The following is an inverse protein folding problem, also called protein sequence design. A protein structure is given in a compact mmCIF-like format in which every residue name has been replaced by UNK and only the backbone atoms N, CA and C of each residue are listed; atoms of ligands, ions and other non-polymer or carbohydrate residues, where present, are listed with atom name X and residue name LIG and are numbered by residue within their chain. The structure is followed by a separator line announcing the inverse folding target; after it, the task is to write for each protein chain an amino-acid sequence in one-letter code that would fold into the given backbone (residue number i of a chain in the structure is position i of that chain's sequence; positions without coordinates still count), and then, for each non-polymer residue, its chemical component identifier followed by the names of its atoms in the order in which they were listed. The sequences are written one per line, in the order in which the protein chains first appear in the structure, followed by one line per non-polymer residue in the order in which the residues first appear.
data_IF_522597742815
#
_entry.id   IF_522597742815
#
_cell.length_a   1.000
_cell.length_b   1.000
_cell.length_c   1.000
_cell.angle_alpha   90.00
_cell.angle_beta   90.00
_cell.angle_gamma   90.00
#
_symmetry.space_group_name_H-M   'P 1'
#
loop_
_entity.id
_entity.type
_entity.pdbx_description
1 polymer ?
#
# COMPACT_ATOMS: atom_id res chain seq x y z
N UNK A 1 -20.64 32.91 0.98
CA UNK A 1 -21.42 31.55 -0.61
C UNK A 1 -20.99 29.67 -0.39
N UNK A 2 -19.11 30.10 -0.18
CA UNK A 2 -18.60 28.56 0.21
C UNK A 2 -19.20 28.12 1.02
N UNK A 3 -19.34 28.69 2.20
CA UNK A 3 -19.57 28.02 3.56
C UNK A 3 -21.32 27.27 3.57
N UNK A 4 -22.00 27.75 3.11
CA UNK A 4 -23.09 27.82 2.74
C UNK A 4 -23.80 26.37 1.53
N UNK A 5 -22.14 25.74 1.01
CA UNK A 5 -22.25 24.78 0.22
C UNK A 5 -23.17 25.42 -1.45
N UNK A 6 -23.50 26.87 -1.72
CA UNK A 6 -23.83 27.40 -2.81
C UNK A 6 -22.87 27.71 -4.36
N UNK A 7 -22.04 27.62 -3.68
CA UNK A 7 -20.81 27.23 -4.57
C UNK A 7 -19.45 26.62 -4.24
N UNK A 8 -19.33 26.02 -5.06
CA UNK A 8 -18.25 24.53 -4.19
C UNK A 8 -16.98 24.90 -4.01
N UNK A 9 -16.23 25.17 -2.86
CA UNK A 9 -15.01 25.26 -2.76
C UNK A 9 -14.11 24.26 -3.01
N UNK A 10 -13.62 24.16 -4.44
CA UNK A 10 -12.54 23.29 -5.09
C UNK A 10 -11.69 23.90 -5.66
N UNK A 11 -10.32 23.65 -5.52
CA UNK A 11 -9.45 23.77 -6.36
C UNK A 11 -8.95 24.23 -7.63
N UNK A 12 -9.22 23.02 -8.27
CA UNK A 12 -9.41 22.59 -9.94
C UNK A 12 -10.62 21.33 -10.31
N UNK A 13 -10.92 20.88 -11.07
CA UNK A 13 -12.09 20.16 -11.67
C UNK A 13 -11.13 19.25 -11.96
N UNK A 14 -11.51 18.05 -12.19
CA UNK A 14 -10.86 16.59 -12.53
C UNK A 14 -10.69 17.09 -14.30
N UNK A 15 -9.22 16.79 -15.04
CA UNK A 15 -9.01 16.87 -16.49
C UNK A 15 -9.72 15.95 -17.04
N UNK A 16 -10.67 15.51 -18.21
CA UNK A 16 -11.12 14.16 -18.89
C UNK A 16 -9.83 13.61 -19.13
N UNK A 17 -9.09 12.70 -18.54
CA UNK A 17 -7.90 11.91 -18.81
C UNK A 17 -8.46 10.57 -20.11
N UNK A 18 -7.62 9.82 -20.67
CA UNK A 18 -7.84 8.73 -20.97
C UNK A 18 -7.29 7.52 -20.21
N UNK A 19 -6.72 7.45 -18.94
CA UNK A 19 -6.77 6.97 -17.84
C UNK A 19 -6.94 6.67 -16.89
N UNK A 20 -6.49 5.71 -15.71
CA UNK A 20 -7.01 5.72 -14.08
C UNK A 20 -6.06 4.81 -13.51
N UNK A 21 -5.34 4.73 -12.56
CA UNK A 21 -5.11 2.76 -11.53
C UNK A 21 -5.52 2.89 -10.49
N UNK A 22 -6.01 1.94 -10.49
CA UNK A 22 -6.16 0.71 -9.23
C UNK A 22 -5.47 0.36 -8.26
N UNK A 23 -5.11 0.80 -7.16
CA UNK A 23 -4.24 0.42 -5.96
C UNK A 23 -4.83 -0.43 -5.56
N UNK A 24 -4.58 -1.49 -5.36
CA UNK A 24 -4.91 -2.74 -4.11
C UNK A 24 -3.67 -3.09 -2.82
N UNK A 25 -4.18 -2.92 -1.53
CA UNK A 25 -3.63 -3.51 -1.12
C UNK A 25 -4.27 -4.57 -0.35
N UNK A 26 -3.64 -5.90 -0.42
CA UNK A 26 -4.02 -7.37 0.69
C UNK A 26 -3.83 -6.89 1.68
N UNK A 27 -4.21 -7.72 2.58
CA UNK A 27 -3.69 -7.95 4.13
C UNK A 27 -2.06 -8.45 3.78
N UNK A 28 -1.46 -7.79 4.80
CA UNK A 28 0.10 -8.17 5.19
C UNK A 28 0.46 -9.81 5.31
N UNK A 29 1.30 -10.71 4.57
CA UNK A 29 1.44 -12.32 4.66
C UNK A 29 0.29 -12.75 3.83
N UNK A 30 -0.48 -12.12 2.84
CA UNK A 30 -1.14 -12.32 1.29
C UNK A 30 -0.15 -13.13 0.33
N UNK A 31 -0.15 -14.17 0.29
CA UNK A 31 0.18 -14.91 -1.04
C UNK A 31 0.37 -14.02 -2.45
N UNK A 32 1.03 -13.94 -3.70
CA UNK A 32 1.29 -13.42 -4.40
C UNK A 32 0.18 -14.07 -5.47
N UNK A 33 0.62 -15.10 -5.30
CA UNK A 33 -1.19 -15.91 -5.96
C UNK A 33 -2.51 -15.83 -6.01
N UNK A 34 -2.75 -15.28 -4.52
CA UNK A 34 -4.32 -14.39 -4.09
C UNK A 34 -4.11 -12.97 -4.63
N UNK A 35 -3.00 -12.47 -4.70
CA UNK A 35 -2.84 -11.31 -5.19
C UNK A 35 -3.39 -11.27 -6.63
N UNK A 36 -2.72 -11.61 -7.23
CA UNK A 36 -3.12 -12.07 -8.79
C UNK A 36 -4.28 -12.52 -9.26
N UNK A 37 -4.94 -13.84 -8.32
CA UNK A 37 -5.95 -13.58 -8.47
C UNK A 37 -7.40 -12.60 -8.40
N UNK A 38 -7.09 -11.78 -7.29
CA UNK A 38 -7.57 -10.83 -7.24
C UNK A 38 -8.15 -9.55 -8.34
N UNK A 39 -6.56 -9.19 -8.59
CA UNK A 39 -6.30 -8.96 -9.69
C UNK A 39 -7.18 -9.28 -11.12
N UNK A 40 -6.94 -10.06 -11.53
CA UNK A 40 -7.67 -10.83 -12.45
C UNK A 40 -9.19 -11.08 -12.34
N UNK A 41 -9.61 -11.36 -11.11
CA UNK A 41 -11.55 -10.65 -10.53
C UNK A 41 -11.80 -9.25 -11.09
N UNK A 42 -10.77 -8.38 -10.93
CA UNK A 42 -10.85 -6.99 -11.01
C UNK A 42 -10.88 -6.27 -12.64
N UNK A 43 -9.50 -7.53 -13.30
CA UNK A 43 -9.44 -7.02 -14.84
C UNK A 43 -10.90 -8.14 -15.27
N UNK A 44 -10.80 -8.84 -14.88
CA UNK A 44 -12.64 -9.44 -15.86
C UNK A 44 -13.43 -9.01 -16.00
N UNK A 45 -14.17 -7.83 -14.61
CA UNK A 45 -15.21 -6.80 -14.02
C UNK A 45 -14.88 -5.56 -15.32
N UNK A 46 -13.62 -5.09 -14.92
CA UNK A 46 -12.63 -4.22 -15.99
C UNK A 46 -13.08 -4.23 -17.04
N UNK A 47 -13.18 -5.37 -18.44
CA UNK A 47 -13.64 -5.82 -19.53
C UNK A 47 -15.24 -5.97 -19.96
N UNK A 48 -16.22 -5.74 -18.85
CA UNK A 48 -17.13 -5.44 -18.92
C UNK A 48 -17.50 -4.17 -18.86
N UNK A 49 -16.97 -2.86 -18.94
CA UNK A 49 -16.78 -1.48 -18.43
C UNK A 49 -16.42 -1.26 -20.06
N UNK A 50 -17.95 -0.66 -21.00
CA UNK A 50 -17.54 -0.46 -22.46
C UNK A 50 -16.40 0.82 -22.73
N UNK A 51 -15.96 1.90 -21.90
CA UNK A 51 -15.05 2.69 -22.20
C UNK A 51 -13.91 2.01 -21.69
N UNK A 52 -13.54 0.84 -21.21
CA UNK A 52 -12.24 0.47 -20.76
C UNK A 52 -11.42 -0.36 -21.99
N UNK A 53 -10.51 0.43 -22.95
CA UNK A 53 -9.55 -0.25 -24.21
C UNK A 53 -8.72 -1.68 -23.69
N UNK A 54 -8.43 -1.11 -22.55
CA UNK A 54 -7.43 -2.32 -21.84
C UNK A 54 -6.65 -2.34 -20.46
N UNK A 55 -6.15 -2.91 -19.74
CA UNK A 55 -5.42 -2.64 -18.75
C UNK A 55 -4.42 -3.45 -18.66
N UNK A 56 -3.23 -3.27 -17.62
CA UNK A 56 -2.71 -3.98 -17.21
C UNK A 56 -2.26 -4.31 -15.76
N UNK A 57 -1.96 -5.11 -15.32
CA UNK A 57 -1.96 -5.50 -14.06
C UNK A 57 -0.67 -6.14 -13.55
N UNK A 58 -0.35 -5.10 -12.48
CA UNK A 58 1.07 -5.51 -11.83
C UNK A 58 0.86 -6.44 -10.41
N UNK A 59 1.55 -7.77 -10.22
CA UNK A 59 1.25 -8.20 -9.06
C UNK A 59 2.50 -8.22 -8.29
N UNK A 60 2.25 -7.83 -7.00
CA UNK A 60 3.33 -8.14 -6.00
C UNK A 60 4.60 -6.48 -6.41
N UNK A 61 4.33 -5.74 -7.56
CA UNK A 61 5.07 -4.99 -7.96
C UNK A 61 3.99 -3.34 -8.11
N UNK A 62 4.99 -2.50 -8.25
CA UNK A 62 3.92 -1.26 -8.66
C UNK A 62 3.93 -0.95 -9.84
N UNK A 63 2.96 -0.56 -10.96
CA UNK A 63 2.85 -0.32 -11.98
C UNK A 63 3.88 0.66 -12.72
N UNK A 64 4.85 0.92 -13.55
CA UNK A 64 5.63 1.48 -14.08
C UNK A 64 5.33 3.14 -13.37
N UNK A 65 6.74 4.04 -13.34
CA UNK A 65 6.36 5.04 -13.11
C UNK A 65 5.38 6.13 -13.58
N UNK A 66 4.41 6.45 -13.37
CA UNK A 66 3.65 7.96 -13.39
C UNK A 66 3.42 8.82 -12.89
N UNK A 67 2.81 9.91 -13.27
CA UNK A 67 2.47 11.40 -12.31
C UNK A 67 1.79 10.64 -11.12
N UNK A 68 0.87 9.95 -11.17
CA UNK A 68 0.67 9.46 -9.60
C UNK A 68 1.40 8.76 -8.71
N UNK A 69 2.52 7.51 -9.53
CA UNK A 69 3.49 6.70 -8.94
C UNK A 69 4.10 7.71 -8.16
N UNK A 70 4.74 8.49 -9.13
CA UNK A 70 5.51 9.58 -8.37
C UNK A 70 4.81 10.63 -7.01
N UNK A 71 3.96 11.85 -7.26
CA UNK A 71 3.17 12.36 -6.25
C UNK A 71 2.49 11.38 -4.92
N UNK A 72 2.16 10.47 -5.08
CA UNK A 72 1.93 9.25 -4.33
C UNK A 72 2.71 8.00 -3.47
N UNK A 73 3.70 8.30 -4.24
CA UNK A 73 4.80 7.37 -3.75
C UNK A 73 4.53 6.04 -4.25
N UNK A 74 3.78 5.95 -4.95
CA UNK A 74 3.27 4.56 -5.14
C UNK A 74 4.69 3.87 -6.23
N UNK A 75 5.43 4.23 -6.86
CA UNK A 75 6.17 3.21 -7.37
C UNK A 75 7.79 2.49 -6.48
N UNK A 76 7.23 2.75 -4.65
CA UNK A 76 8.05 2.18 -3.82
C UNK A 76 7.17 0.75 -3.56
N UNK A 77 6.03 1.13 -3.73
CA UNK A 77 5.14 -0.47 -3.52
C UNK A 77 5.91 -1.69 -3.95
N UNK A 78 6.38 -2.45 -3.13
CA UNK A 78 7.11 -3.98 -3.39
C UNK A 78 6.58 -4.51 -2.13
N UNK A 79 5.15 -5.88 -2.37
CA UNK A 79 5.40 -7.26 -1.74
C UNK A 79 3.93 -8.26 -2.43
N UNK A 80 4.31 -8.89 -2.32
CA UNK A 80 3.60 -9.71 -2.78
C UNK A 80 1.91 -9.88 -2.36
N UNK A 81 1.49 -9.12 -1.21
CA UNK A 81 0.33 -8.41 -0.81
C UNK A 81 -0.06 -7.07 -2.03
N UNK A 82 0.37 -6.83 -2.74
CA UNK A 82 0.78 -5.36 -3.12
C UNK A 82 0.53 -5.90 -4.65
N UNK A 83 -0.82 -4.37 -5.16
CA UNK A 83 -0.95 -4.96 -6.64
C UNK A 83 -1.13 -3.25 -7.26
N UNK A 84 -1.35 -3.44 -8.65
CA UNK A 84 -1.65 -1.92 -9.28
C UNK A 84 -2.23 -2.85 -10.34
N UNK A 85 -3.38 -1.86 -10.91
CA UNK A 85 -4.24 -1.87 -12.61
C UNK A 85 -3.55 -0.47 -12.82
N UNK A 86 -2.89 -0.57 -13.98
CA UNK A 86 -3.29 0.44 -14.91
C UNK A 86 -4.15 0.54 -15.98
N UNK A 87 -5.13 1.29 -16.36
CA UNK A 87 -6.74 1.31 -17.01
C UNK A 87 -6.53 2.41 -17.91
N UNK A 88 -6.37 1.74 -19.14
CA UNK A 88 -6.44 2.91 -20.05
C UNK A 88 -7.85 2.79 -20.86
N UNK A 89 -8.06 3.92 -20.62
CA UNK A 89 -9.91 4.37 -21.44
C UNK A 89 -9.83 4.78 -22.78
N UNK A 90 -10.82 4.40 -23.62
CA UNK A 90 -11.24 4.71 -25.32
C UNK A 90 -10.52 6.34 -25.09
N UNK A 91 -10.37 6.69 -25.99
CA UNK A 91 -9.88 8.29 -26.55
C UNK A 91 -11.58 8.97 -25.87
N UNK A 92 -10.84 10.52 -25.19
CA UNK A 92 -12.08 11.15 -24.87
C UNK A 92 -13.44 11.83 -26.00
N UNK A 93 -12.86 11.63 -27.27
CA UNK A 93 -13.48 12.33 -28.39
C UNK A 93 -14.24 11.22 -28.67
N UNK A 94 -14.18 9.45 -28.29
CA UNK A 94 -15.26 8.78 -28.79
C UNK A 94 -16.19 7.65 -27.22
N UNK A 95 -16.13 8.61 -26.57
CA UNK A 95 -16.90 7.96 -25.46
C UNK A 95 -17.60 9.52 -24.48
N UNK A 96 -18.64 9.10 -24.76
CA UNK A 96 -19.91 10.11 -24.00
C UNK A 96 -19.49 10.64 -22.28
N UNK A 97 -19.10 9.66 -21.21
CA UNK A 97 -19.02 9.66 -20.11
C UNK A 97 -17.32 10.26 -19.93
N UNK A 98 -16.78 10.89 -18.92
CA UNK A 98 -15.88 11.39 -18.67
C UNK A 98 -14.61 10.78 -17.27
N UNK A 99 -13.87 10.66 -17.60
CA UNK A 99 -13.05 9.92 -16.98
C UNK A 99 -12.93 9.63 -15.27
N UNK A 100 -13.62 10.80 -14.68
CA UNK A 100 -13.93 10.64 -13.02
C UNK A 100 -15.09 10.17 -13.35
N UNK A 101 -16.73 10.28 -14.12
CA UNK A 101 -17.80 9.57 -14.51
C UNK A 101 -17.58 7.52 -14.24
N UNK A 102 -16.39 7.20 -14.88
CA UNK A 102 -16.31 6.13 -14.71
C UNK A 102 -15.47 5.86 -13.99
N UNK A 103 -14.21 6.50 -13.87
CA UNK A 103 -14.01 5.82 -12.08
C UNK A 103 -14.99 6.07 -11.34
N UNK A 104 -15.96 6.99 -10.77
CA UNK A 104 -16.94 6.82 -9.22
C UNK A 104 -17.59 5.67 -10.21
N UNK A 105 -17.86 4.63 -11.15
CA UNK A 105 -18.87 4.17 -11.48
C UNK A 105 -18.02 3.07 -11.40
N UNK A 106 -17.03 2.47 -11.37
CA UNK A 106 -16.29 1.22 -11.45
C UNK A 106 -15.74 1.17 -9.71
N UNK A 107 -15.46 1.95 -8.83
CA UNK A 107 -15.38 2.51 -7.49
C UNK A 107 -15.67 1.48 -6.37
N UNK A 108 -17.46 1.33 -6.75
CA UNK A 108 -17.87 0.05 -5.79
C UNK A 108 -17.75 -1.40 -5.62
N UNK A 109 -18.19 -1.70 -7.40
CA UNK A 109 -17.77 -3.12 -7.54
C UNK A 109 -16.03 -3.22 -7.91
N UNK A 110 -15.38 -2.40 -7.95
CA UNK A 110 -13.91 -3.19 -7.48
C UNK A 110 -13.51 -3.34 -6.31
N UNK A 111 -14.02 -2.10 -5.15
CA UNK A 111 -13.82 -2.91 -3.79
C UNK A 111 -14.75 -3.83 -3.23
N UNK A 112 -15.66 -4.10 -3.47
CA UNK A 112 -16.45 -4.87 -3.64
C UNK A 112 -15.92 -6.49 -4.25
N UNK A 113 -14.75 -6.21 -5.10
CA UNK A 113 -14.17 -7.49 -5.66
C UNK A 113 -12.99 -7.50 -4.59
N UNK A 114 -12.21 -6.96 -4.21
CA UNK A 114 -10.90 -6.61 -2.99
C UNK A 114 -11.59 -7.46 -2.12
N UNK A 115 -12.98 -6.83 -1.35
CA UNK A 115 -13.17 -7.17 0.11
C UNK A 115 -13.79 -8.10 0.46
N UNK A 116 -13.95 -9.22 -0.74
CA UNK A 116 -14.22 -10.55 -0.63
C UNK A 116 -13.18 -11.51 -0.33
N UNK A 117 -12.26 -11.08 -0.04
CA UNK A 117 -10.65 -11.52 0.32
C UNK A 117 -9.62 -10.69 0.91
N UNK A 118 -10.37 -9.47 2.13
CA UNK A 118 -10.16 -8.66 3.13
C UNK A 118 -9.21 -7.81 2.44
N UNK A 119 -9.15 -7.47 0.71
CA UNK A 119 -8.25 -6.15 -0.26
C UNK A 119 -8.80 -5.41 0.42
N UNK A 120 -8.34 -4.18 -0.09
CA UNK A 120 -8.97 -2.63 -0.13
C UNK A 120 -8.18 -2.30 -1.21
N UNK A 121 -8.97 -2.19 -2.01
CA UNK A 121 -9.13 -1.30 -3.88
C UNK A 121 -9.39 0.29 -3.46
N UNK A 122 -8.23 0.98 -4.25
CA UNK A 122 -8.72 2.45 -4.50
C UNK A 122 -8.23 2.94 -5.72
N UNK A 123 -8.99 3.89 -6.25
CA UNK A 123 -9.31 4.30 -7.65
C UNK A 123 -8.72 5.72 -7.57
N UNK A 124 -7.62 5.81 -8.54
CA UNK A 124 -6.60 6.82 -8.33
C UNK A 124 -6.41 7.56 -9.36
N UNK A 125 -7.71 8.52 -9.88
CA UNK A 125 -7.25 9.48 -11.24
C UNK A 125 -6.16 10.33 -10.87
N UNK A 126 -5.58 11.06 -11.93
CA UNK A 126 -4.40 11.86 -11.96
C UNK A 126 -5.30 13.20 -11.32
N UNK A 127 -4.38 13.66 -10.05
CA UNK A 127 -4.86 15.13 -9.57
C UNK A 127 -5.04 16.07 -10.45
N UNK A 128 -5.49 16.84 -9.81
CA UNK A 128 -5.95 18.26 -10.68
C UNK A 128 -5.26 19.27 -10.38
N UNK A 129 -4.73 18.90 -9.07
CA UNK A 129 -3.97 20.02 -8.12
C UNK A 129 -2.43 19.94 -8.30
N UNK A 130 -1.83 20.59 -6.97
CA UNK A 130 -0.50 20.36 -6.75
C UNK A 130 -0.62 18.88 -6.00
N UNK A 131 0.80 18.64 -6.10
CA UNK A 131 1.14 17.08 -5.50
C UNK A 131 0.79 17.16 -4.52
N UNK A 132 -0.20 16.25 -3.87
CA UNK A 132 -0.55 15.85 -2.50
C UNK A 132 -0.27 14.53 -2.20
N UNK A 133 -0.20 13.59 -1.00
CA UNK A 133 0.19 12.08 -0.65
C UNK A 133 -1.50 11.63 -0.63
N UNK A 134 -2.24 12.34 -0.59
CA UNK A 134 -3.81 12.30 -0.52
C UNK A 134 -4.68 13.34 -0.14
N UNK A 135 -5.84 13.64 -0.91
CA UNK A 135 -6.79 14.76 -0.81
C UNK A 135 -7.05 15.16 0.46
N UNK A 136 -7.64 14.14 1.45
CA UNK A 136 -7.42 14.34 3.41
C UNK A 136 -6.39 13.34 3.63
N UNK A 137 -5.45 14.22 4.24
CA UNK A 137 -4.98 14.07 5.08
C UNK A 137 -4.61 14.31 6.63
N UNK A 138 -4.89 13.15 7.30
CA UNK A 138 -4.73 13.17 8.82
C UNK A 138 -3.38 12.62 9.51
N UNK A 139 -2.49 13.58 9.79
CA UNK A 139 -1.18 13.62 10.52
C UNK A 139 -1.46 13.42 11.83
N UNK A 140 -0.89 12.12 12.53
CA UNK A 140 -0.86 12.10 13.89
C UNK A 140 0.15 11.59 14.60
N UNK A 141 0.36 12.51 15.33
CA UNK A 141 1.92 12.76 16.42
C UNK A 141 1.58 11.92 17.79
N UNK A 142 2.31 11.90 18.32
CA UNK A 142 2.37 11.35 19.78
C UNK A 142 3.73 10.95 20.36
N UNK A 143 3.73 10.52 21.60
CA UNK A 143 4.57 10.02 22.29
C UNK A 143 5.50 8.67 21.89
N UNK A 144 4.26 7.96 21.64
CA UNK A 144 4.80 6.66 21.16
C UNK A 144 3.89 5.52 19.85
N UNK A 145 4.41 5.06 18.87
CA UNK A 145 3.39 4.05 18.38
C UNK A 145 2.21 3.83 18.70
N UNK A 146 2.01 3.29 19.79
CA UNK A 146 1.27 2.06 20.34
C UNK A 146 -0.14 3.34 20.53
N UNK A 147 0.04 4.62 21.17
CA UNK A 147 -0.55 5.61 21.18
C UNK A 147 -1.46 6.08 19.84
N UNK A 148 0.32 6.72 19.07
CA UNK A 148 -0.29 6.64 17.63
C UNK A 148 -1.37 6.19 17.24
N UNK A 149 -1.19 4.82 16.99
CA UNK A 149 -2.06 3.96 16.38
C UNK A 149 -2.96 4.14 17.03
N UNK A 150 -3.30 3.65 18.36
CA UNK A 150 -4.84 4.06 18.77
C UNK A 150 -5.89 5.30 18.56
N UNK A 151 -4.77 6.58 18.65
CA UNK A 151 -5.18 7.40 18.07
C UNK A 151 -6.00 7.59 16.50
N UNK A 152 -5.00 6.83 15.71
CA UNK A 152 -5.37 6.81 14.53
C UNK A 152 -6.47 6.04 13.96
N UNK A 153 -6.65 4.79 14.96
CA UNK A 153 -7.97 3.88 14.84
C UNK A 153 -9.44 4.81 15.00
N UNK A 154 -9.05 5.88 16.07
CA UNK A 154 -10.48 6.36 16.39
C UNK A 154 -10.45 7.49 14.90
N UNK A 155 -9.63 8.06 14.79
CA UNK A 155 -9.44 8.64 13.40
C UNK A 155 -10.27 8.17 12.05
N UNK A 156 -9.44 7.40 11.65
CA UNK A 156 -10.25 6.44 10.85
C UNK A 156 -11.81 6.01 11.13
N UNK A 157 -11.60 5.53 12.32
CA UNK A 157 -13.64 5.15 12.25
C UNK A 157 -14.43 6.27 12.10
N UNK A 158 -13.99 7.67 12.12
CA UNK A 158 -14.42 8.58 11.65
C UNK A 158 -14.88 8.93 10.61
N UNK A 159 -13.98 8.92 9.60
CA UNK A 159 -13.58 8.81 8.15
C UNK A 159 -14.29 8.03 7.61
N UNK A 160 -14.24 6.32 8.26
CA UNK A 160 -15.43 5.55 7.70
C UNK A 160 -17.34 5.79 8.12
N UNK A 161 -17.29 6.63 8.86
CA UNK A 161 -18.41 6.86 9.37
C UNK A 161 -19.46 8.14 8.57
N UNK A 162 -18.26 9.31 8.26
CA UNK A 162 -18.89 10.02 7.31
C UNK A 162 -18.95 10.03 5.87
N UNK A 163 -20.48 10.34 5.76
CA UNK A 163 -20.51 10.63 4.23
C UNK A 163 -19.59 10.66 2.98
N UNK A 164 -19.56 10.18 1.99
CA UNK A 164 -18.97 10.36 0.60
C UNK A 164 -17.40 10.57 0.66
N UNK A 165 -16.62 10.00 1.90
CA UNK A 165 -15.20 9.71 2.38
C UNK A 165 -14.90 8.50 1.71
N UNK A 166 -14.10 8.15 0.73
CA UNK A 166 -13.42 7.19 -0.14
C UNK A 166 -12.21 6.72 0.23
N UNK A 167 -11.46 5.49 -0.04
CA UNK A 167 -10.12 4.85 -0.51
C UNK A 167 -9.72 5.10 1.07
N UNK A 168 -10.09 5.22 2.11
CA UNK A 168 -10.09 5.29 3.39
C UNK A 168 -8.63 4.58 3.37
N UNK A 169 -7.38 4.50 3.79
CA UNK A 169 -6.20 4.13 4.57
C UNK A 169 -5.60 4.45 5.02
N UNK A 170 -4.78 3.89 5.97
CA UNK A 170 -3.37 4.28 6.71
C UNK A 170 -1.98 3.59 6.82
N UNK A 171 -1.13 4.31 7.51
CA UNK A 171 -0.11 3.86 7.45
C UNK A 171 0.25 2.89 8.67
N UNK A 172 -0.75 2.20 9.14
CA UNK A 172 -0.69 1.25 10.56
C UNK A 172 -0.05 0.15 9.61
N UNK A 173 0.36 -0.83 10.24
CA UNK A 173 0.73 -2.29 9.14
C UNK A 173 0.31 -2.76 10.11
N UNK A 174 -1.11 -3.80 9.63
CA UNK A 174 -1.55 -5.12 10.08
C UNK A 174 -1.69 -6.31 9.40
N UNK A 175 -1.21 -7.26 10.46
CA UNK A 175 -1.29 -8.95 9.11
C UNK A 175 -2.64 -9.19 9.12
N UNK A 176 -2.76 -10.24 8.58
CA UNK A 176 -4.33 -10.69 7.57
C UNK A 176 -5.36 -10.84 8.61
N UNK A 177 -6.42 -11.71 8.69
CA UNK A 177 -7.39 -11.57 9.06
C UNK A 177 -7.70 -12.57 10.63
N UNK A 178 -8.13 -11.85 11.53
CA UNK A 178 -7.38 -12.55 12.73
C UNK A 178 -6.05 -12.03 13.49
N UNK A 179 -5.11 -11.61 12.85
CA UNK A 179 -3.58 -11.07 13.70
C UNK A 179 -3.80 -9.49 13.93
N UNK A 180 -3.22 -9.34 14.95
CA UNK A 180 -4.11 -8.14 15.81
C UNK A 180 -2.46 -7.11 15.89
N UNK A 181 -1.74 -7.02 14.60
CA UNK A 181 -0.28 -6.22 14.52
C UNK A 181 0.11 -6.83 13.52
N UNK A 182 1.52 -5.98 13.24
CA UNK A 182 2.36 -6.84 12.06
C UNK A 182 2.13 -8.54 11.92
N UNK A 183 2.64 -9.03 10.22
CA UNK A 183 2.56 -10.38 9.95
C UNK A 183 3.73 -10.90 10.66
N UNK A 184 3.58 -11.97 11.06
CA UNK A 184 4.85 -13.03 11.46
C UNK A 184 5.87 -13.36 10.93
N UNK A 185 7.14 -13.24 11.28
CA UNK A 185 8.05 -13.06 10.21
C UNK A 185 8.78 -14.68 11.10
N UNK A 186 9.37 -15.78 10.10
CA UNK A 186 9.94 -16.70 11.01
C UNK A 186 11.46 -16.69 10.53
N UNK A 187 12.24 -16.92 11.56
CA UNK A 187 13.64 -16.66 11.53
C UNK A 187 14.16 -17.92 11.84
N UNK A 188 15.26 -18.18 11.04
CA UNK A 188 15.46 -19.10 10.73
C UNK A 188 16.83 -19.06 11.84
N UNK A 189 17.24 -19.54 12.94
CA UNK A 189 18.04 -19.33 14.11
C UNK A 189 19.39 -20.52 13.88
N UNK A 190 20.31 -20.01 13.44
CA UNK A 190 21.01 -20.99 13.43
C UNK A 190 21.89 -21.62 14.85
N UNK A 191 21.83 -22.73 14.88
CA UNK A 191 23.10 -23.28 16.40
C UNK A 191 24.21 -23.12 15.75
N UNK A 192 24.94 -21.95 16.22
CA UNK A 192 26.29 -22.37 15.95
C UNK A 192 27.42 -22.75 16.15
N UNK A 193 27.12 -23.69 17.75
CA UNK A 193 27.88 -24.70 18.16
C UNK A 193 27.96 -26.12 17.34
N UNK A 194 26.69 -25.90 17.44
CA UNK A 194 26.08 -27.46 17.04
C UNK A 194 26.76 -27.65 15.21
N UNK A 195 26.15 -26.08 14.53
CA UNK A 195 26.84 -26.38 13.04
C UNK A 195 28.53 -26.63 12.58
N UNK A 196 28.99 -25.84 13.87
CA UNK A 196 30.63 -25.90 13.66
C UNK A 196 30.79 -26.85 14.31
N UNK A 197 30.33 -27.73 15.23
CA UNK A 197 30.94 -29.28 15.37
C UNK A 197 30.57 -29.98 14.52
N UNK A 198 29.69 -30.18 14.25
CA UNK A 198 29.65 -30.95 12.70
C UNK A 198 30.13 -30.71 11.32
N UNK A 199 30.82 -29.51 11.13
CA UNK A 199 31.78 -29.23 10.08
C UNK A 199 30.85 -27.93 9.21
N UNK A 200 29.95 -27.41 9.08
CA UNK A 200 28.82 -26.93 8.90
C UNK A 200 29.10 -25.45 8.60
N UNK A 201 29.38 -24.60 8.00
CA UNK A 201 29.18 -23.34 7.71
C UNK A 201 28.27 -22.77 7.52
N UNK A 202 27.78 -21.42 8.43
CA UNK A 202 26.36 -20.48 8.56
C UNK A 202 26.44 -19.93 6.59
N UNK A 203 27.63 -19.68 6.10
CA UNK A 203 27.65 -19.36 5.07
C UNK A 203 26.34 -20.41 3.86
N UNK A 204 27.09 -21.98 3.99
CA UNK A 204 26.42 -22.81 3.56
C UNK A 204 25.11 -23.29 3.56
N UNK A 205 24.58 -23.26 5.12
CA UNK A 205 23.19 -22.90 5.45
C UNK A 205 22.40 -21.66 4.97
N UNK A 206 23.17 -20.48 4.72
CA UNK A 206 22.26 -19.48 4.17
C UNK A 206 21.87 -19.77 2.56
N UNK A 207 23.21 -20.07 2.02
CA UNK A 207 23.22 -20.10 0.42
C UNK A 207 22.01 -21.55 0.15
N UNK A 208 22.04 -22.49 1.00
CA UNK A 208 21.19 -23.70 0.30
C UNK A 208 19.84 -22.74 0.71
N UNK A 209 18.92 -22.44 1.95
CA UNK A 209 18.03 -21.65 1.93
C UNK A 209 17.49 -20.45 1.21
N UNK A 210 18.77 -19.99 0.63
CA UNK A 210 18.54 -19.06 -0.67
C UNK A 210 18.03 -19.65 -1.54
N UNK A 211 19.32 -20.68 -1.91
CA UNK A 211 18.39 -21.45 -3.39
C UNK A 211 17.50 -22.23 -3.49
N UNK A 212 16.90 -22.55 -2.81
CA UNK A 212 15.47 -23.37 -2.24
C UNK A 212 14.41 -22.70 -2.17
N UNK A 213 14.56 -21.68 -1.46
CA UNK A 213 13.00 -20.70 -1.62
C UNK A 213 13.32 -19.38 -1.95
N UNK A 214 14.14 -18.78 -2.67
CA UNK A 214 14.23 -17.74 -3.31
C UNK A 214 14.42 -17.82 -4.80
N UNK A 215 15.14 -19.24 -4.89
CA UNK A 215 15.78 -19.23 -5.98
C UNK A 215 17.16 -19.17 -6.48
N UNK A 216 18.02 -19.56 -7.13
CA UNK A 216 19.15 -19.30 -7.87
C UNK A 216 19.23 -19.54 -9.29
N UNK A 217 19.93 -18.54 -10.02
CA UNK A 217 20.14 -18.66 -11.63
C UNK A 217 21.40 -19.20 -11.90
N UNK A 218 21.34 -20.89 -11.73
CA UNK A 218 22.58 -22.06 -11.51
C UNK A 218 23.07 -21.66 -13.38
N UNK A 219 22.43 -21.18 -14.27
CA UNK A 219 23.13 -21.29 -15.60
C UNK A 219 21.91 -20.68 -16.92
N UNK A 220 22.19 -20.95 -17.75
CA UNK A 220 21.65 -19.84 -19.02
C UNK A 220 21.70 -21.02 -20.17
N UNK A 221 19.98 -20.49 -20.72
CA UNK A 221 19.58 -21.21 -21.81
C UNK A 221 19.81 -20.87 -22.74
N UNK A 222 21.19 -21.00 -23.91
CA UNK A 222 21.56 -20.58 -25.08
C UNK A 222 20.25 -21.04 -26.30
N UNK A 223 19.60 -20.27 -26.14
CA UNK A 223 18.34 -20.02 -27.53
C UNK A 223 18.78 -18.89 -28.97
N UNK A 224 18.58 -19.70 -29.83
CA UNK A 224 18.82 -18.53 -31.22
C UNK A 224 18.06 -17.52 -31.68
N UNK A 225 16.71 -17.27 -30.49
CA UNK A 225 15.84 -16.85 -30.57
C UNK A 225 15.58 -15.85 -29.62
N UNK A 226 16.31 -15.92 -28.64
CA UNK A 226 15.86 -15.30 -27.35
C UNK A 226 16.66 -13.93 -27.73
N UNK A 227 15.82 -12.59 -27.13
CA UNK A 227 16.71 -11.04 -27.69
C UNK A 227 17.49 -11.02 -25.92
N UNK A 228 17.41 -11.77 -25.23
CA UNK A 228 18.16 -12.01 -23.40
C UNK A 228 18.29 -13.55 -23.40
N UNK A 229 19.40 -13.61 -22.42
CA UNK A 229 19.33 -15.07 -21.33
C UNK A 229 18.32 -15.70 -21.27
N UNK A 230 18.08 -16.61 -21.05
CA UNK A 230 17.07 -17.50 -20.66
C UNK A 230 17.85 -18.28 -19.10
N UNK A 231 17.15 -17.31 -18.00
CA UNK A 231 17.87 -18.30 -17.06
C UNK A 231 17.22 -19.52 -16.99
N UNK A 232 18.22 -20.52 -16.11
CA UNK A 232 18.12 -22.18 -15.64
C UNK A 232 18.00 -21.79 -13.82
N UNK A 233 16.75 -21.43 -13.29
CA UNK A 233 16.33 -21.38 -12.19
C UNK A 233 16.30 -23.00 -11.63
N UNK A 234 17.33 -22.46 -10.30
CA UNK A 234 16.53 -23.76 -9.45
C UNK A 234 16.51 -23.39 -8.20
N UNK A 235 15.31 -24.00 -7.39
CA UNK A 235 14.16 -23.72 -6.33
C UNK A 235 13.33 -24.91 -6.05
N UNK A 236 12.47 -25.07 -4.91
CA UNK A 236 11.93 -25.86 -4.67
C UNK A 236 10.34 -25.28 -5.16
N UNK A 237 9.10 -26.32 -5.42
CA UNK A 237 7.76 -25.82 -5.94
C UNK A 237 7.23 -24.97 -4.77
N UNK A 238 6.29 -24.31 -5.34
CA UNK A 238 5.29 -23.83 -4.44
C UNK A 238 5.14 -24.67 -3.30
N UNK A 239 4.54 -25.59 -3.77
CA UNK A 239 3.98 -26.63 -2.83
C UNK A 239 5.31 -27.03 -1.48
N UNK A 240 6.49 -27.36 -2.24
CA UNK A 240 7.47 -27.62 -1.23
C UNK A 240 8.18 -26.73 0.17
N UNK A 241 7.67 -25.74 -0.88
CA UNK A 241 8.61 -23.94 0.10
C UNK A 241 7.50 -23.90 1.30
N UNK A 242 5.96 -24.08 0.96
CA UNK A 242 5.25 -23.64 1.71
C UNK A 242 5.35 -25.27 2.90
N UNK A 243 5.90 -26.28 3.02
CA UNK A 243 6.15 -27.09 3.78
C UNK A 243 7.46 -26.62 4.66
N UNK A 244 7.37 -25.88 5.90
CA UNK A 244 8.93 -26.16 6.33
C UNK A 244 9.30 -27.11 6.88
N UNK A 245 8.69 -28.72 7.20
CA UNK A 245 9.57 -29.70 7.43
C UNK A 245 10.11 -29.75 6.27
N UNK A 246 9.58 -29.86 5.15
CA UNK A 246 10.29 -30.43 3.63
C UNK A 246 11.48 -29.52 3.73
N UNK A 247 11.31 -27.82 3.81
CA UNK A 247 12.41 -27.17 3.73
C UNK A 247 13.49 -27.69 4.87
N UNK A 248 13.40 -28.22 6.14
CA UNK A 248 14.56 -28.53 7.01
C UNK A 248 15.09 -29.66 7.28
N UNK A 249 14.15 -30.62 6.26
CA UNK A 249 14.88 -31.65 5.55
C UNK A 249 15.90 -31.93 5.11
N UNK A 250 16.31 -30.67 4.39
CA UNK A 250 17.54 -29.92 3.35
C UNK A 250 18.46 -30.67 4.33
N UNK A 251 19.43 -31.46 2.90
CA UNK A 251 20.49 -31.64 4.18
C UNK A 251 21.67 -30.81 3.33
N UNK A 252 23.15 -30.40 4.07
CA UNK A 252 23.65 -29.71 3.69
C UNK A 252 25.43 -30.42 3.91
N UNK A 253 25.84 -30.45 3.17
CA UNK A 253 27.11 -31.43 3.03
C UNK A 253 28.08 -30.67 3.81
N UNK A 254 28.87 -31.24 5.06
CA UNK A 254 29.63 -31.17 6.22
C UNK A 254 31.15 -30.95 5.08
N UNK A 255 32.23 -30.38 5.68
CA UNK A 255 33.80 -30.63 5.74
C UNK A 255 33.85 -32.08 5.42
N UNK A 256 33.64 -32.61 6.00
CA UNK A 256 33.91 -33.96 6.22
C UNK A 256 33.19 -34.86 5.20
N UNK A 257 32.03 -34.69 4.38
CA UNK A 257 31.90 -35.07 3.42
C UNK A 257 30.39 -35.91 3.68
N UNK A 258 29.65 -35.30 5.32
CA UNK A 258 28.59 -35.80 5.43
C UNK A 258 27.58 -35.31 5.20
N UNK A 259 26.54 -35.40 4.80
CA UNK A 259 25.20 -34.78 4.60
C UNK A 259 24.48 -34.75 6.50
N UNK A 260 24.02 -33.55 6.47
CA UNK A 260 23.51 -33.05 7.73
C UNK A 260 22.57 -32.28 7.22
N UNK A 261 21.19 -32.65 8.08
CA UNK A 261 19.54 -32.31 7.82
C UNK A 261 20.16 -30.90 8.01
N UNK A 262 19.28 -30.12 7.70
CA UNK A 262 19.01 -28.45 8.74
C UNK A 262 18.35 -28.90 9.95
N UNK A 263 16.95 -29.29 9.95
CA UNK A 263 16.28 -29.84 11.00
C UNK A 263 17.62 -30.03 12.01
N UNK A 264 18.87 -30.11 11.89
CA UNK A 264 19.94 -31.08 13.22
C UNK A 264 20.09 -29.56 14.10
N UNK A 265 20.23 -28.24 12.98
CA UNK A 265 21.39 -27.18 13.08
C UNK A 265 20.77 -26.10 13.05
N UNK A 266 19.83 -26.07 12.94
CA UNK A 266 18.50 -24.86 12.68
C UNK A 266 17.20 -24.64 13.86
N UNK A 267 16.75 -23.81 14.34
CA UNK A 267 15.59 -23.57 14.83
C UNK A 267 15.14 -22.63 14.38
N UNK A 268 13.71 -22.85 14.07
CA UNK A 268 12.63 -21.89 13.65
C UNK A 268 11.59 -20.72 15.44
N UNK A 269 11.96 -19.68 14.74
CA UNK A 269 11.52 -18.44 16.07
C UNK A 269 10.83 -18.09 14.64
N UNK A 270 9.48 -17.84 15.47
CA UNK A 270 8.23 -16.65 15.11
C UNK A 270 8.85 -15.29 16.08
N UNK A 271 8.91 -14.13 15.27
CA UNK A 271 9.22 -12.62 15.28
C UNK A 271 7.93 -11.88 14.82
N UNK A 272 7.52 -11.10 15.12
CA UNK A 272 7.23 -9.99 14.84
C UNK A 272 7.44 -9.33 13.60
N UNK A 273 7.31 -9.11 12.25
CA UNK A 273 7.87 -8.08 11.44
C UNK A 273 8.16 -6.41 12.13
N UNK A 274 8.88 -6.21 11.54
CA UNK A 274 9.01 -4.46 12.26
C UNK A 274 8.24 -3.72 11.39
N UNK A 275 7.57 -2.54 11.75
CA UNK A 275 6.99 -1.91 11.12
C UNK A 275 8.26 -0.84 10.48
N UNK A 276 7.21 -0.25 9.31
CA UNK A 276 8.30 0.97 8.69
C UNK A 276 7.38 2.24 9.94
N UNK A 277 8.56 2.99 9.90
CA UNK A 277 8.35 4.61 10.83
C UNK A 277 8.24 5.69 9.80
N UNK A 278 7.36 6.06 9.72
CA UNK A 278 7.29 7.21 9.27
C UNK A 278 7.47 8.97 10.15
N UNK A 279 8.45 9.68 8.96
CA UNK A 279 8.55 11.05 9.97
C UNK A 279 8.06 11.84 9.51
N UNK A 280 7.50 12.68 9.43
CA UNK A 280 7.79 14.16 8.91
C UNK A 280 8.08 15.38 9.96
N UNK A 281 8.96 16.10 9.27
CA UNK A 281 9.46 17.32 9.60
C UNK A 281 9.98 16.43 11.36
N UNK A 282 10.75 15.77 11.25
CA UNK A 282 11.83 14.98 11.83
C UNK A 282 11.26 13.85 13.24
N UNK A 283 9.55 14.34 13.42
CA UNK A 283 8.64 13.39 14.27
C UNK A 283 7.92 12.77 13.68
N UNK A 284 8.54 11.49 14.48
CA UNK A 284 7.67 9.45 14.29
C UNK A 284 5.72 10.75 13.92
N UNK A 285 5.14 9.62 12.78
CA UNK A 285 3.81 10.55 12.47
C UNK A 285 3.32 9.04 11.94
N UNK A 286 1.51 8.90 12.21
CA UNK A 286 0.83 7.93 11.49
C UNK A 286 0.31 8.99 11.12
N UNK A 287 -0.41 8.15 9.16
CA UNK A 287 -1.42 9.11 8.65
C UNK A 287 -2.65 8.16 8.50
N UNK A 288 -3.66 8.58 8.78
CA UNK A 288 -5.05 8.56 7.82
C UNK A 288 -4.99 9.44 6.74
N UNK A 289 -5.18 8.57 5.77
CA UNK A 289 -5.43 9.23 4.60
C UNK A 289 -7.19 8.30 3.79
N UNK A 290 -7.67 10.02 2.85
CA UNK A 290 -8.19 9.23 2.13
C UNK A 290 -8.72 10.32 1.13
N UNK A 291 -9.99 10.01 0.05
CA UNK A 291 -10.61 10.43 -1.25
C UNK A 291 -11.91 10.64 -0.64
N UNK A 292 -12.48 11.85 -1.86
CA UNK A 292 -13.86 12.38 -1.38
C UNK A 292 -14.70 11.82 -2.88
N UNK A 293 -15.37 11.16 -2.34
CA UNK A 293 -16.56 11.01 -3.77
C UNK A 293 -17.90 11.14 -4.15
N UNK A 294 -18.50 12.05 -4.09
CA UNK A 294 -19.79 12.41 -3.63
C UNK A 294 -20.64 13.94 -4.87
N UNK A 295 -21.55 13.91 -4.04
CA UNK A 295 -21.97 15.12 -5.60
C UNK A 295 -21.30 16.78 -5.29
N UNK A 296 -20.77 17.23 -3.87
CA UNK A 296 -19.63 17.61 -3.77
C UNK A 296 -18.35 17.47 -4.43
N UNK A 297 -17.83 16.53 -4.51
CA UNK A 297 -16.94 16.23 -4.81
C UNK A 297 -15.43 16.68 -4.62
N UNK A 298 -15.62 17.58 -3.19
CA UNK A 298 -14.22 18.39 -2.53
C UNK A 298 -14.05 18.20 -1.50
N UNK A 299 -12.60 17.23 -1.22
CA UNK A 299 -11.98 16.89 -0.30
C UNK A 299 -12.39 18.34 1.29
N UNK A 300 -12.20 19.57 0.93
CA UNK A 300 -12.35 20.09 1.86
C UNK A 300 -13.70 20.30 2.75
N UNK A 301 -14.97 19.58 2.29
CA UNK A 301 -15.81 19.58 3.06
C UNK A 301 -16.02 18.48 3.88
N UNK A 302 -15.20 16.81 3.08
CA UNK A 302 -15.28 16.12 3.94
C UNK A 302 -14.15 16.08 4.93
N UNK A 303 -13.38 16.67 4.73
CA UNK A 303 -12.20 17.67 6.10
C UNK A 303 -12.82 18.82 6.94
N UNK A 304 -13.87 18.97 6.78
CA UNK A 304 -14.18 20.11 8.04
C UNK A 304 -15.70 19.29 8.73
N UNK A 305 -16.06 18.15 7.79
CA UNK A 305 -16.91 17.26 8.26
C UNK A 305 -16.59 16.35 9.06
N UNK A 306 -15.61 15.91 9.23
CA UNK A 306 -14.38 14.71 9.86
C UNK A 306 -13.86 15.70 11.15
N UNK A 307 -13.57 16.36 10.93
CA UNK A 307 -12.87 17.70 12.11
C UNK A 307 -14.09 18.00 13.00
N UNK A 308 -15.48 18.55 12.51
CA UNK A 308 -16.45 19.14 12.99
C UNK A 308 -16.31 17.57 14.24
N UNK A 309 -17.00 16.28 13.67
CA UNK A 309 -17.06 15.64 14.69
C UNK A 309 -15.97 14.66 15.25
N UNK A 310 -14.08 14.86 15.04
CA UNK A 310 -13.51 14.78 16.04
C UNK A 310 -13.37 15.85 16.98
N UNK A 311 -13.86 17.08 16.76
CA UNK A 311 -13.67 18.38 17.91
C UNK A 311 -14.94 17.85 18.88
N UNK A 312 -16.06 17.53 18.28
CA UNK A 312 -17.20 16.62 19.49
C UNK A 312 -16.86 16.32 20.78
N UNK A 313 -15.82 15.28 19.98
CA UNK A 313 -14.92 14.21 20.98
C UNK A 313 -14.55 14.88 22.04
N UNK A 314 -13.72 15.82 21.57
CA UNK A 314 -12.26 16.41 22.37
C UNK A 314 -11.05 15.57 22.70
N UNK A 315 -10.73 14.55 22.32
CA UNK A 315 -10.22 13.71 22.65
C UNK A 315 -8.79 13.49 21.97
N UNK A 316 -8.87 14.71 20.54
CA UNK A 316 -7.33 14.99 19.63
C UNK A 316 -7.37 16.18 19.72
N UNK A 317 -6.41 16.76 20.15
CA UNK A 317 -6.41 18.31 19.79
C UNK A 317 -6.01 18.20 18.11
N UNK A 318 -6.21 19.20 17.23
CA UNK A 318 -6.62 19.52 16.18
C UNK A 318 -5.63 20.86 15.78
N UNK A 319 -4.60 20.40 14.73
CA UNK A 319 -3.83 21.53 14.08
C UNK A 319 -3.99 21.79 12.67
N UNK A 320 -3.74 22.68 11.74
CA UNK A 320 -4.59 22.76 10.68
C UNK A 320 -3.24 23.71 9.75
N UNK A 321 -2.89 24.32 10.49
CA UNK A 321 -1.33 24.91 9.26
C UNK A 321 -0.15 24.87 10.12
N UNK A 322 -0.40 24.79 11.74
CA UNK A 322 1.21 24.82 12.31
C UNK A 322 1.21 23.34 12.54
N UNK A 323 2.45 22.74 12.70
CA UNK A 323 2.67 21.76 13.58
C UNK A 323 2.53 22.03 15.14
N UNK A 324 2.09 20.47 15.74
CA UNK A 324 1.89 20.40 17.17
C UNK A 324 3.68 20.92 17.98
N UNK A 325 3.09 22.41 18.64
CA UNK A 325 3.83 22.96 19.28
C UNK A 325 4.60 21.41 20.75
N UNK A 326 3.82 20.61 20.54
CA UNK A 326 4.32 19.33 21.40
C UNK A 326 4.37 18.38 21.09
N UNK A 327 5.34 17.49 20.82
CA UNK A 327 5.38 16.08 20.44
C UNK A 327 5.60 15.09 20.40
N UNK A 328 4.77 15.21 22.17
CA UNK A 328 4.86 14.31 23.09
C UNK A 328 3.38 13.69 23.72
N UNK A 329 2.49 15.33 22.77
CA UNK A 329 1.11 15.03 23.50
C UNK A 329 0.43 14.16 21.87
N UNK A 330 -1.28 13.47 22.16
CA UNK A 330 -1.01 13.33 20.88
C UNK A 330 -1.98 13.98 20.20
N UNK A 331 -2.31 14.36 19.20
CA UNK A 331 -2.62 15.67 18.62
C UNK A 331 -2.62 14.92 16.92
N UNK A 332 -3.36 15.64 16.22
CA UNK A 332 -3.72 15.56 14.53
C UNK A 332 -3.79 16.49 14.39
N UNK A 333 -2.80 16.70 12.87
CA UNK A 333 -2.67 17.76 11.99
C UNK A 333 -3.40 17.29 10.77
N UNK A 334 -3.68 18.52 9.87
CA UNK A 334 -4.58 18.11 8.48
C UNK A 334 -3.42 18.46 7.67
N UNK A 335 -3.76 17.91 6.99
CA UNK A 335 -2.76 17.87 5.66
C UNK A 335 -3.55 17.59 4.04
N UNK A 336 -2.80 17.62 3.22
CA UNK A 336 -3.56 17.29 1.95
C UNK A 336 -3.96 18.21 1.05
N UNK A 337 -4.98 18.91 0.42
CA UNK A 337 -5.82 20.03 -0.24
C UNK A 337 -5.52 20.81 0.45
N UNK A 338 -6.26 21.07 1.59
CA UNK A 338 -6.50 21.95 2.45
C UNK A 338 -5.53 22.93 2.86
N UNK A 339 -3.98 22.53 2.81
CA UNK A 339 -3.39 23.47 3.37
C UNK A 339 -2.63 23.91 2.08
N UNK A 340 -2.41 23.17 0.61
CA UNK A 340 -2.18 24.08 -0.30
C UNK A 340 -3.29 24.52 -0.64
N UNK A 341 -4.55 24.41 -0.56
CA UNK A 341 -5.28 25.30 -1.03
C UNK A 341 -5.89 26.31 -0.29
N UNK A 342 -5.43 26.78 1.27
CA UNK A 342 -5.56 27.72 2.35
C UNK A 342 -4.07 28.79 1.64
N UNK A 343 -3.16 28.41 1.46
CA UNK A 343 -1.66 29.34 0.84
C UNK A 343 -2.36 29.74 -0.37
N UNK A 344 -2.69 28.45 -1.03
CA UNK A 344 -2.89 29.70 -2.60
C UNK A 344 -4.01 30.28 -2.75
N UNK A 345 -5.24 30.28 -1.76
CA UNK A 345 -6.14 31.73 -1.86
C UNK A 345 -5.53 32.59 -0.72
N UNK A 346 -4.73 32.40 0.38
CA UNK A 346 -4.00 33.35 1.52
C UNK A 346 -3.32 34.59 0.17
N UNK A 347 -2.53 33.49 -0.45
CA UNK A 347 -1.77 34.39 -1.13
C UNK A 347 -1.82 35.14 -2.57
N UNK A 348 -2.79 34.39 -3.40
CA UNK A 348 -3.49 35.10 -4.31
C UNK A 348 -4.66 35.89 -3.89
N UNK A 349 -5.23 36.30 -2.94
CA UNK A 349 -5.65 37.52 -1.73
C UNK A 349 -4.84 38.60 -1.63
N UNK A 350 -3.97 38.37 -0.98
CA UNK A 350 -2.69 39.15 -0.50
C UNK A 350 -2.15 39.88 -1.80
N UNK A 351 -1.76 39.40 -2.86
CA UNK A 351 -1.44 39.72 -4.48
C UNK A 351 -2.42 40.50 -5.26
N UNK A 352 -3.59 40.44 -4.75
CA UNK A 352 -5.08 41.13 -5.57
C UNK A 352 -5.89 42.05 -4.69
N UNK A 353 -5.13 42.54 -3.33
CA UNK A 353 -5.20 43.38 -2.27
C UNK A 353 -4.21 44.54 -2.55
#
# INVERSE_FOLDING_TARGET
LGAVKLVVLKMLPFDNKSEFQIVLDMPEGTALEQTTQVLGEIGHYLETVPEVKNYQAYSGTSAPISFNGLVRQYYLREGAFLGDIQVNLVDKKHRDRKSHEIALSVREPVQAIASRFGGNAKIVEVPPGPPVMSPIVAEIYGIDYEGQVAAARKVRAVFEQTDDIVDIDDSIVEGGEGMRGPAEKRIVAIDREKATRLGVSQKSIAEALQTVIQGEDVSFLHGETSKYAVPIRLMYSEADKSDLDQVLSLRIQSQSGALIPLSEIVNIVGEVRENAIYHKDLMPVVYVTADMAGELDSPLYGLFDISGQLGETGELEQWFLDQPPNPYDYSLKWDGEWQVTYETFRDMGAAYA
#
